data_IF_110152539770
#
_entry.id   IF_110152539770
#
_cell.length_a   1.000
_cell.length_b   1.000
_cell.length_c   1.000
_cell.angle_alpha   90.00
_cell.angle_beta   90.00
_cell.angle_gamma   90.00
#
_symmetry.space_group_name_H-M   'P 1'
#
loop_
_entity.id
_entity.type
_entity.pdbx_description
1 polymer ?
#
# COMPACT_ATOMS: atom_id res chain seq x y z
N UNK A 1 -8.18 -8.40 31.01
CA UNK A 1 -7.57 -7.70 30.10
C UNK A 1 -7.43 -8.91 29.24
N UNK A 2 -8.40 -8.67 28.08
CA UNK A 2 -8.07 -9.55 26.73
C UNK A 2 -7.12 -9.03 25.49
N UNK A 3 -6.26 -10.11 25.90
CA UNK A 3 -5.55 -10.23 24.85
C UNK A 3 -6.01 -10.15 23.33
N UNK A 4 -6.16 -9.40 22.67
CA UNK A 4 -6.62 -8.95 21.01
C UNK A 4 -6.02 -9.56 20.09
N UNK A 5 -5.67 -10.93 19.86
CA UNK A 5 -5.03 -12.00 18.98
C UNK A 5 -5.25 -11.34 18.03
N UNK A 6 -3.94 -11.03 17.35
CA UNK A 6 -3.77 -10.50 16.13
C UNK A 6 -4.18 -11.35 14.85
N UNK A 7 -6.31 -11.18 14.44
CA UNK A 7 -6.54 -12.00 13.46
C UNK A 7 -5.27 -12.31 12.23
N UNK A 8 -5.46 -13.32 11.72
CA UNK A 8 -4.40 -13.27 10.32
C UNK A 8 -5.31 -12.57 9.41
N UNK A 9 -4.57 -11.85 8.62
CA UNK A 9 -4.83 -10.63 7.28
C UNK A 9 -4.65 -12.10 6.23
N UNK A 10 -5.43 -11.62 5.55
CA UNK A 10 -5.92 -12.21 4.15
C UNK A 10 -5.66 -11.41 2.84
N UNK A 11 -4.21 -11.67 2.37
CA UNK A 11 -3.83 -10.62 1.10
C UNK A 11 -4.68 -10.87 -0.16
N UNK A 12 -5.30 -10.48 -0.76
CA UNK A 12 -5.78 -10.83 -2.22
C UNK A 12 -5.19 -9.31 -3.24
N UNK A 13 -4.10 -10.05 -4.23
CA UNK A 13 -3.97 -9.67 -5.20
C UNK A 13 -5.64 -8.90 -6.45
N UNK A 14 -5.40 -7.38 -6.41
CA UNK A 14 -6.71 -7.61 -7.54
C UNK A 14 -5.71 -6.56 -8.47
N UNK A 15 -6.07 -6.69 -10.01
CA UNK A 15 -5.76 -6.72 -10.81
C UNK A 15 -6.17 -6.41 -12.32
N UNK A 16 -7.42 -6.69 -12.20
CA UNK A 16 -8.07 -7.06 -13.23
C UNK A 16 -8.06 -7.96 -14.49
N UNK A 17 -8.88 -9.12 -14.38
CA UNK A 17 -9.43 -10.44 -15.66
C UNK A 17 -8.10 -11.79 -15.78
N UNK A 18 -7.01 -11.67 -15.45
CA UNK A 18 -6.46 -13.02 -14.66
C UNK A 18 -6.93 -13.64 -13.57
N UNK A 19 -7.37 -14.75 -13.77
CA UNK A 19 -7.76 -15.79 -12.78
C UNK A 19 -6.60 -15.57 -11.47
N UNK A 20 -5.80 -15.56 -11.71
CA UNK A 20 -4.18 -15.57 -10.46
C UNK A 20 -4.47 -14.33 -9.56
N UNK A 21 -5.41 -13.41 -10.31
CA UNK A 21 -5.58 -12.22 -9.21
C UNK A 21 -6.67 -12.56 -8.30
N UNK A 22 -7.51 -13.71 -8.45
CA UNK A 22 -8.45 -13.72 -7.98
C UNK A 22 -7.77 -14.55 -6.44
N UNK A 23 -6.94 -15.11 -6.42
CA UNK A 23 -6.27 -15.68 -5.55
C UNK A 23 -5.77 -14.91 -4.45
N UNK A 24 -6.23 -15.48 -2.99
CA UNK A 24 -6.09 -14.63 -1.82
C UNK A 24 -5.45 -15.52 -0.85
N UNK A 25 -4.31 -15.20 -0.64
CA UNK A 25 -3.13 -15.89 -0.22
C UNK A 25 -3.63 -15.16 1.75
N UNK A 26 -3.54 -15.99 2.76
CA UNK A 26 -3.68 -15.86 3.72
C UNK A 26 -2.75 -15.61 4.81
N UNK A 27 -1.72 -14.80 5.68
CA UNK A 27 -1.08 -14.72 5.83
C UNK A 27 -1.33 -14.26 7.14
N UNK A 28 -0.49 -15.41 8.28
CA UNK A 28 -0.52 -15.27 9.26
C UNK A 28 0.35 -14.01 10.23
N UNK A 29 0.23 -13.78 11.43
CA UNK A 29 0.69 -13.00 11.92
C UNK A 29 2.37 -13.31 11.92
N UNK A 30 3.50 -12.41 12.03
CA UNK A 30 4.52 -12.62 11.84
C UNK A 30 5.35 -13.28 10.54
N UNK A 31 4.06 -13.81 9.19
CA UNK A 31 4.56 -14.34 8.52
C UNK A 31 5.09 -13.49 7.39
N UNK A 32 4.65 -13.97 5.95
CA UNK A 32 5.37 -12.85 4.82
C UNK A 32 4.89 -13.83 3.82
N UNK A 33 4.28 -13.17 2.65
CA UNK A 33 3.97 -13.24 1.13
C UNK A 33 5.46 -12.71 0.41
N UNK A 34 5.67 -13.36 -0.84
CA UNK A 34 6.51 -12.61 -1.76
C UNK A 34 5.64 -13.48 -3.10
N UNK A 35 5.71 -12.21 -4.07
CA UNK A 35 5.39 -12.50 -5.65
C UNK A 35 6.56 -11.86 -6.18
N UNK A 36 6.72 -12.02 -7.55
CA UNK A 36 8.09 -11.82 -8.36
C UNK A 36 7.09 -10.39 -9.06
N UNK A 37 7.46 -9.22 -9.65
CA UNK A 37 8.11 -7.85 -10.21
C UNK A 37 6.80 -8.27 -11.62
N UNK A 38 5.10 -7.63 -11.58
CA UNK A 38 4.27 -7.74 -12.92
C UNK A 38 5.29 -6.39 -13.54
N UNK A 39 5.42 -6.45 -14.82
CA UNK A 39 6.30 -5.47 -15.78
C UNK A 39 4.87 -4.73 -16.39
N UNK A 40 4.74 -3.46 -16.38
CA UNK A 40 3.84 -2.94 -17.02
C UNK A 40 4.25 -1.75 -18.66
N UNK A 41 3.47 -1.31 -19.87
CA UNK A 41 4.04 -0.72 -20.53
C UNK A 41 2.76 0.26 -20.68
N UNK A 42 3.30 1.51 -20.11
CA UNK A 42 2.22 2.45 -20.26
C UNK A 42 1.73 2.68 -21.84
N UNK A 43 0.32 3.19 -22.13
CA UNK A 43 0.35 3.87 -23.58
C UNK A 43 0.39 5.23 -23.16
N UNK A 44 1.55 5.56 -24.26
CA UNK A 44 1.76 7.28 -23.59
C UNK A 44 1.90 7.81 -25.50
N UNK A 45 0.87 9.01 -25.27
CA UNK A 45 0.39 9.36 -26.23
C UNK A 45 1.56 10.34 -26.74
N UNK A 46 1.71 9.97 -28.04
CA UNK A 46 3.28 10.45 -29.13
C UNK A 46 4.43 9.44 -28.81
N UNK A 47 4.15 7.95 -28.12
CA UNK A 47 5.00 6.96 -28.53
C UNK A 47 4.42 6.48 -30.07
N UNK A 48 5.68 5.67 -30.68
CA UNK A 48 5.39 5.51 -31.73
C UNK A 48 4.87 4.03 -32.07
N UNK A 49 5.21 3.40 -30.92
CA UNK A 49 5.38 1.80 -30.16
C UNK A 49 4.32 1.43 -28.61
N UNK A 50 3.68 1.22 -28.29
CA UNK A 50 3.50 0.26 -27.01
C UNK A 50 4.31 -0.64 -27.36
N UNK A 51 4.92 -1.53 -26.13
CA UNK A 51 5.52 -2.49 -25.80
C UNK A 51 5.13 -4.01 -25.36
N UNK A 52 4.38 -4.20 -26.22
CA UNK A 52 3.38 -5.61 -26.09
C UNK A 52 4.59 -7.00 -25.56
N UNK A 53 5.46 -7.06 -26.05
CA UNK A 53 6.34 -8.06 -25.64
C UNK A 53 6.54 -8.23 -24.09
N UNK A 54 6.88 -7.09 -23.76
CA UNK A 54 7.43 -6.62 -22.31
C UNK A 54 6.19 -6.66 -21.56
N UNK A 55 5.20 -6.35 -21.79
CA UNK A 55 3.61 -5.86 -20.75
C UNK A 55 3.25 -7.53 -20.75
N UNK A 56 3.56 -7.63 -19.07
CA UNK A 56 2.53 -8.46 -18.59
C UNK A 56 1.14 -8.16 -18.01
N UNK A 57 1.35 -6.68 -17.93
CA UNK A 57 -0.66 -6.70 -17.92
C UNK A 57 -0.55 -5.14 -18.18
N UNK A 58 -1.50 -4.93 -19.28
CA UNK A 58 -1.70 -3.96 -20.32
C UNK A 58 -2.03 -2.01 -19.86
N UNK A 59 -0.85 -1.83 -19.83
CA UNK A 59 -0.30 -0.51 -18.77
C UNK A 59 -0.76 -0.17 -17.98
N UNK A 60 -0.98 -1.39 -16.92
CA UNK A 60 -1.58 -1.49 -15.39
C UNK A 60 -0.72 -1.67 -14.19
N UNK A 61 -0.49 -0.85 -13.34
CA UNK A 61 0.08 -1.42 -12.06
C UNK A 61 -0.35 -2.51 -11.67
N UNK A 62 0.00 -3.31 -10.79
CA UNK A 62 -0.25 -4.62 -9.42
C UNK A 62 -0.64 -3.60 -8.65
N UNK A 63 -1.98 -3.73 -7.97
CA UNK A 63 -2.58 -3.03 -6.38
C UNK A 63 -2.50 -5.05 -6.02
N UNK A 64 -1.73 -4.58 -5.02
CA UNK A 64 -2.08 -5.74 -3.73
C UNK A 64 -3.13 -5.27 -2.55
N UNK A 65 -4.04 -5.84 -2.12
CA UNK A 65 -4.93 -5.47 -1.41
C UNK A 65 -4.82 -6.12 -0.02
N UNK A 66 -4.85 -5.72 1.02
CA UNK A 66 -4.92 -6.22 2.56
C UNK A 66 -5.71 -5.87 3.42
N UNK A 67 -6.13 -7.39 3.51
CA UNK A 67 -7.20 -6.95 4.38
C UNK A 67 -7.79 -7.57 5.23
N UNK A 68 -8.45 -8.08 6.11
CA UNK A 68 -9.08 -8.63 7.30
C UNK A 68 -9.78 -9.68 6.74
N UNK A 69 -10.18 -11.40 7.34
CA UNK A 69 -10.60 -12.21 6.95
C UNK A 69 -12.12 -11.87 7.67
N UNK A 70 -12.57 -10.88 8.77
CA UNK A 70 -13.30 -10.27 8.89
C UNK A 70 -13.80 -9.26 8.34
N UNK A 71 -13.07 -8.57 7.57
CA UNK A 71 -13.93 -7.50 6.34
C UNK A 71 -13.12 -7.40 5.36
N UNK A 72 -13.89 -7.66 4.16
CA UNK A 72 -13.45 -7.46 2.80
C UNK A 72 -13.09 -6.56 1.93
N UNK A 73 -13.94 -5.46 2.05
CA UNK A 73 -14.66 -4.59 1.83
C UNK A 73 -13.41 -3.53 2.04
N UNK A 74 -12.50 -3.24 3.89
CA UNK A 74 -11.99 -2.17 3.75
C UNK A 74 -10.85 -3.17 3.75
N UNK A 75 -9.68 -2.25 2.56
CA UNK A 75 -7.92 -2.47 2.33
C UNK A 75 -7.03 -1.36 2.02
N UNK A 76 -6.38 -1.99 2.89
CA UNK A 76 -4.62 -1.30 2.77
C UNK A 76 -4.02 -1.67 1.20
N UNK A 77 -4.12 -0.61 0.25
CA UNK A 77 -3.85 -1.00 -0.91
C UNK A 77 -2.08 -0.71 -1.18
N UNK A 78 -1.52 -1.54 -1.39
CA UNK A 78 -0.26 -1.26 -2.08
C UNK A 78 0.48 -1.37 -3.53
N UNK A 79 0.09 -0.14 -4.11
CA UNK A 79 0.46 -0.42 -5.49
C UNK A 79 2.01 -0.58 -6.14
N UNK A 80 2.09 -0.95 -7.52
CA UNK A 80 3.39 -0.57 -8.28
C UNK A 80 3.58 -1.04 -9.23
N UNK A 81 4.05 -1.12 -9.83
CA UNK A 81 4.55 -0.88 -11.53
C UNK A 81 6.12 -0.78 -11.78
N UNK A 82 6.32 -2.11 -12.82
CA UNK A 82 7.66 -1.79 -13.77
C UNK A 82 7.58 -1.14 -14.63
N UNK A 83 7.76 0.08 -15.25
CA UNK A 83 7.54 1.09 -16.00
C UNK A 83 8.43 1.24 -16.46
N UNK A 84 8.63 0.76 -18.23
CA UNK A 84 8.88 1.47 -19.59
C UNK A 84 8.38 2.35 -19.85
N UNK A 85 8.99 3.90 -19.61
CA UNK A 85 8.26 4.88 -20.58
C UNK A 85 8.77 4.83 -22.05
N UNK A 86 8.39 4.86 -22.90
CA UNK A 86 8.78 5.21 -24.47
C UNK A 86 9.51 6.27 -24.53
N UNK A 87 8.86 7.75 -23.72
CA UNK A 87 9.37 8.43 -23.84
C UNK A 87 10.70 8.85 -23.47
N UNK A 88 10.86 8.67 -22.25
CA UNK A 88 12.12 8.75 -21.63
C UNK A 88 13.67 8.27 -22.26
N UNK A 89 13.39 7.44 -23.28
CA UNK A 89 14.49 6.58 -23.89
C UNK A 89 15.31 5.60 -22.88
N UNK A 90 14.78 5.52 -21.89
CA UNK A 90 15.56 4.71 -20.45
C UNK A 90 16.18 2.92 -21.04
N UNK A 91 16.74 2.74 -20.78
CA UNK A 91 18.02 0.83 -21.02
C UNK A 91 16.68 0.23 -19.58
N UNK A 92 15.91 0.76 -19.09
CA UNK A 92 15.50 0.17 -17.89
C UNK A 92 14.05 0.34 -17.48
N UNK A 93 13.79 -0.30 -16.66
CA UNK A 93 12.13 0.20 -16.44
C UNK A 93 12.14 0.54 -15.03
N UNK A 94 11.52 1.90 -14.56
CA UNK A 94 11.54 2.46 -13.32
C UNK A 94 10.35 1.59 -12.77
N UNK A 95 10.79 1.64 -11.36
CA UNK A 95 9.64 1.12 -10.27
C UNK A 95 9.20 2.42 -9.75
N UNK A 96 7.67 2.15 -10.08
CA UNK A 96 7.02 2.93 -9.49
C UNK A 96 5.82 2.46 -8.33
N UNK A 97 5.72 3.49 -7.00
CA UNK A 97 4.60 2.73 -6.39
C UNK A 97 3.84 3.33 -5.21
N UNK A 98 3.00 3.00 -4.55
CA UNK A 98 2.01 3.67 -3.51
C UNK A 98 1.17 3.18 -2.45
N UNK A 99 0.97 3.74 -1.31
CA UNK A 99 0.21 3.35 -0.86
C UNK A 99 -1.39 3.88 -0.41
N UNK A 100 -2.16 2.99 -0.32
CA UNK A 100 -3.13 3.34 -0.35
C UNK A 100 -4.27 3.47 1.20
N UNK A 101 -4.60 4.14 1.64
CA UNK A 101 -5.87 3.69 2.69
C UNK A 101 -6.83 4.22 2.50
N UNK A 102 -7.36 4.68 0.93
CA UNK A 102 -8.57 4.64 0.35
C UNK A 102 -9.94 3.91 0.26
N UNK A 103 -9.78 2.65 0.19
CA UNK A 103 -9.98 1.69 0.08
C UNK A 103 -11.04 1.08 1.73
N UNK A 104 -9.91 1.96 2.79
CA UNK A 104 -10.55 1.20 4.17
C UNK A 104 -10.89 2.81 5.07
N UNK A 105 -11.91 2.25 5.88
CA UNK A 105 -12.39 3.23 6.50
C UNK A 105 -12.91 4.33 6.11
N UNK A 106 -14.14 4.39 5.02
CA UNK A 106 -14.45 5.30 4.60
C UNK A 106 -15.22 6.05 5.36
N UNK A 107 -14.88 7.49 5.45
CA UNK A 107 -15.89 8.00 5.85
C UNK A 107 -17.54 8.10 5.67
N UNK A 108 -18.11 8.06 4.83
CA UNK A 108 -19.61 7.16 4.15
C UNK A 108 -19.98 5.78 4.96
N UNK A 109 -19.18 5.17 4.70
CA UNK A 109 -19.32 3.55 5.49
C UNK A 109 -19.36 3.86 6.61
N UNK A 110 -19.00 4.81 7.57
CA UNK A 110 -18.51 5.30 9.12
C UNK A 110 -18.60 6.39 9.76
N UNK A 111 -19.64 7.15 8.75
CA UNK A 111 -19.94 8.68 8.60
C UNK A 111 -20.48 8.91 10.52
N UNK A 112 -21.18 7.84 11.23
CA UNK A 112 -21.01 8.32 12.93
C UNK A 112 -19.85 8.08 13.76
N UNK A 113 -18.96 7.81 12.95
CA UNK A 113 -17.72 7.56 13.80
C UNK A 113 -16.74 8.83 13.37
N UNK A 114 -17.07 9.18 12.26
CA UNK A 114 -16.97 10.79 11.34
C UNK A 114 -17.14 11.82 11.92
N UNK A 115 -18.61 11.48 12.57
CA UNK A 115 -19.80 12.67 12.96
C UNK A 115 -20.29 13.49 11.62
N UNK A 116 -20.46 12.96 10.66
CA UNK A 116 -21.40 13.02 9.51
C UNK A 116 -22.35 12.88 9.51
N UNK A 117 -23.17 13.96 9.39
CA UNK A 117 -24.49 13.78 9.26
C UNK A 117 -25.49 13.58 7.95
N UNK A 118 -25.91 12.52 7.16
CA UNK A 118 -26.51 12.30 6.27
C UNK A 118 -27.54 13.73 5.73
N UNK A 119 -28.14 13.79 6.94
CA UNK A 119 -29.43 15.03 6.59
C UNK A 119 -29.53 16.49 6.96
N UNK A 120 -28.09 17.09 7.04
CA UNK A 120 -27.75 18.31 6.90
C UNK A 120 -27.09 19.01 5.83
N UNK A 121 -26.99 20.06 5.21
CA UNK A 121 -26.38 20.87 4.19
C UNK A 121 -25.05 20.87 4.44
N UNK A 122 -24.28 20.34 5.78
CA UNK A 122 -22.89 20.52 5.72
C UNK A 122 -22.27 19.29 6.11
N UNK A 123 -22.17 18.48 4.90
CA UNK A 123 -21.50 17.24 4.72
C UNK A 123 -19.94 17.53 4.66
N UNK A 124 -19.22 17.06 5.63
CA UNK A 124 -17.63 17.76 5.37
C UNK A 124 -17.12 16.71 4.78
N UNK A 125 -16.58 16.82 3.98
CA UNK A 125 -15.62 16.38 3.01
C UNK A 125 -13.67 16.65 3.64
N UNK A 126 -13.96 15.28 3.98
CA UNK A 126 -12.01 15.32 4.72
C UNK A 126 -11.40 14.42 3.82
N UNK A 127 -10.62 15.41 3.59
CA UNK A 127 -9.18 14.99 2.80
C UNK A 127 -7.80 15.19 3.17
N UNK A 128 -6.92 14.38 2.79
CA UNK A 128 -5.80 14.44 3.39
C UNK A 128 -4.73 16.20 4.21
N UNK A 129 -5.64 17.01 3.80
CA UNK A 129 -5.43 18.75 4.25
C UNK A 129 -6.28 18.94 5.26
N UNK A 130 -7.49 18.31 5.12
CA UNK A 130 -8.67 18.81 6.06
C UNK A 130 -8.82 17.74 7.27
N UNK A 131 -8.12 16.47 7.27
CA UNK A 131 -8.30 15.78 7.93
C UNK A 131 -7.87 16.04 9.40
N UNK A 132 -8.47 15.71 10.99
CA UNK A 132 -8.41 15.91 11.92
C UNK A 132 -7.14 14.84 12.36
N UNK A 133 -7.26 15.20 13.76
CA UNK A 133 -6.27 14.24 14.45
C UNK A 133 -7.11 13.18 14.48
N UNK A 134 -8.43 13.43 15.47
CA UNK A 134 -9.43 12.13 15.09
C UNK A 134 -9.76 11.62 13.90
N UNK A 135 -10.45 11.96 12.89
CA UNK A 135 -10.54 11.62 11.20
C UNK A 135 -8.87 10.43 11.15
N UNK A 136 -7.84 11.30 11.31
CA UNK A 136 -6.44 10.28 10.66
C UNK A 136 -7.11 8.76 11.96
N UNK A 137 -7.27 9.41 13.19
CA UNK A 137 -6.95 8.11 14.43
C UNK A 137 -8.07 6.84 14.16
N UNK A 138 -9.27 7.74 13.60
CA UNK A 138 -10.41 6.15 12.92
C UNK A 138 -9.63 5.54 11.69
N UNK A 139 -9.01 6.20 10.92
CA UNK A 139 -8.13 5.48 9.79
C UNK A 139 -7.17 4.88 10.44
N UNK A 140 -6.42 5.47 11.39
CA UNK A 140 -5.40 4.37 11.64
C UNK A 140 -6.39 2.62 12.47
N UNK A 141 -7.11 2.77 13.22
CA UNK A 141 -7.45 2.07 14.01
C UNK A 141 -8.53 0.99 13.35
N UNK A 142 -8.95 1.34 11.94
CA UNK A 142 -9.72 0.86 11.44
C UNK A 142 -9.27 0.03 10.23
N UNK A 143 -8.34 0.73 9.53
CA UNK A 143 -7.12 -0.01 8.22
C UNK A 143 -6.38 -0.92 8.68
N UNK A 144 -6.73 -2.44 8.00
CA UNK A 144 -5.90 -3.15 8.19
C UNK A 144 -4.46 -3.00 7.98
N UNK A 145 -3.46 -3.46 8.80
CA UNK A 145 -1.95 -2.88 8.45
C UNK A 145 -1.45 -1.93 9.29
N UNK A 146 -1.98 -1.09 9.36
CA UNK A 146 -2.12 0.17 9.93
C UNK A 146 -1.18 0.36 11.15
N UNK A 147 -1.69 -0.11 12.07
CA UNK A 147 -2.09 0.09 13.59
C UNK A 147 -0.24 0.06 13.70
N UNK A 148 0.33 1.06 14.72
CA UNK A 148 1.70 0.85 14.59
C UNK A 148 2.71 1.50 13.75
N UNK A 149 1.84 2.12 12.76
CA UNK A 149 2.49 1.78 11.17
C UNK A 149 3.07 1.31 10.27
N UNK A 150 3.70 1.66 9.57
CA UNK A 150 3.71 0.78 8.40
C UNK A 150 5.16 1.39 7.57
N UNK A 151 5.38 0.36 6.99
CA UNK A 151 6.86 0.54 6.39
C UNK A 151 7.54 0.21 4.73
N UNK A 152 7.67 1.16 4.00
CA UNK A 152 7.83 -0.03 2.24
C UNK A 152 9.68 0.61 2.61
N UNK A 153 10.48 -0.94 2.55
CA UNK A 153 12.17 -0.66 2.29
C UNK A 153 12.26 -1.58 0.98
N UNK A 154 13.87 -0.52 0.74
CA UNK A 154 14.01 -1.38 -0.51
C UNK A 154 15.68 -2.26 -0.16
N UNK A 155 15.34 -3.50 -0.87
CA UNK A 155 16.60 -4.35 -0.23
C UNK A 155 17.47 -4.72 -1.83
N UNK A 156 18.36 -3.95 -1.78
CA UNK A 156 18.71 -4.43 -3.04
C UNK A 156 19.42 -5.13 -3.63
N UNK A 157 19.76 -6.26 -4.83
CA UNK A 157 20.46 -6.96 -5.09
C UNK A 157 21.64 -7.23 -4.85
N UNK A 158 22.68 -7.84 -4.80
CA UNK A 158 24.44 -7.84 -4.40
C UNK A 158 24.92 -6.91 -5.52
N UNK A 159 25.76 -5.75 -5.40
CA UNK A 159 26.12 -4.88 -6.34
C UNK A 159 25.31 -3.91 -7.11
N UNK A 160 24.02 -3.61 -6.79
CA UNK A 160 23.21 -2.72 -7.38
C UNK A 160 23.07 -1.91 -6.07
N UNK A 161 22.79 -0.38 -6.55
CA UNK A 161 22.57 0.58 -5.73
C UNK A 161 21.08 0.51 -5.37
N UNK A 162 20.98 0.85 -3.44
CA UNK A 162 19.66 0.83 -3.05
C UNK A 162 19.02 1.88 -3.11
N UNK A 163 19.73 3.22 -3.20
CA UNK A 163 19.26 4.43 -2.70
C UNK A 163 18.14 4.80 -3.65
N UNK A 164 18.07 4.28 -4.46
CA UNK A 164 17.62 4.97 -6.09
C UNK A 164 15.75 5.17 -5.90
N UNK A 165 15.60 4.59 -4.43
CA UNK A 165 13.95 4.71 -4.07
C UNK A 165 13.69 5.14 -3.11
N UNK A 166 12.76 6.07 -2.30
CA UNK A 166 12.62 6.94 -1.54
C UNK A 166 11.88 5.90 -0.39
N UNK A 167 12.28 5.24 0.47
CA UNK A 167 11.40 4.60 1.55
C UNK A 167 10.31 5.31 2.31
N UNK A 168 9.18 4.52 2.79
CA UNK A 168 7.97 5.15 3.28
C UNK A 168 8.00 4.47 4.65
N UNK A 169 7.96 5.71 5.43
CA UNK A 169 8.22 5.26 6.94
C UNK A 169 7.06 6.10 7.56
N UNK A 170 5.88 5.09 7.69
CA UNK A 170 4.61 5.98 8.54
C UNK A 170 4.56 5.73 10.21
N UNK A 171 4.45 6.68 11.18
CA UNK A 171 3.96 5.71 12.19
C UNK A 171 2.67 6.99 12.43
N UNK A 172 2.13 6.43 13.59
CA UNK A 172 0.61 7.09 14.10
C UNK A 172 0.47 8.48 13.51
N UNK A 173 1.26 9.66 14.12
CA UNK A 173 0.84 10.73 14.73
C UNK A 173 1.48 11.62 13.32
N UNK A 174 2.43 11.27 13.18
CA UNK A 174 2.71 12.04 11.75
C UNK A 174 2.47 11.81 10.50
N UNK A 175 2.16 12.67 9.15
CA UNK A 175 1.85 12.63 8.19
C UNK A 175 2.88 11.98 7.84
N UNK A 176 2.87 10.43 6.75
CA UNK A 176 3.40 10.05 5.91
C UNK A 176 2.71 10.20 4.19
N UNK A 177 3.73 9.76 3.37
CA UNK A 177 3.38 9.98 2.19
C UNK A 177 2.64 8.95 1.40
N UNK A 178 1.20 8.44 1.60
CA UNK A 178 0.47 7.66 1.10
C UNK A 178 -1.06 8.38 1.67
N UNK A 179 -1.89 7.92 0.92
CA UNK A 179 -2.83 8.25 0.57
C UNK A 179 -3.84 7.55 1.84
N UNK A 180 -4.74 8.84 2.62
CA UNK A 180 -5.32 8.82 3.70
C UNK A 180 -6.84 8.65 3.27
N UNK A 181 -7.55 9.87 2.10
CA UNK A 181 -8.57 10.15 2.06
C UNK A 181 -8.73 10.81 0.46
N UNK A 182 -7.78 11.15 0.07
CA UNK A 182 -8.17 11.58 -1.03
C UNK A 182 -6.96 11.63 -2.28
N UNK A 183 -8.07 11.01 -3.43
CA UNK A 183 -6.91 10.24 -4.74
C UNK A 183 -5.94 10.96 -5.23
N UNK A 184 -6.24 12.52 -4.95
CA UNK A 184 -5.35 13.51 -6.37
C UNK A 184 -5.58 14.90 -5.54
N UNK A 185 -3.90 15.15 -5.18
CA UNK A 185 -3.76 16.33 -4.82
C UNK A 185 -1.97 16.97 -5.17
N UNK A 186 -2.12 18.50 -5.00
CA UNK A 186 -0.41 18.87 -4.83
C UNK A 186 0.31 17.91 -4.25
N UNK A 187 1.17 17.43 -4.86
CA UNK A 187 2.55 16.25 -3.92
C UNK A 187 1.75 14.93 -4.07
N UNK A 188 1.39 14.56 -4.93
CA UNK A 188 0.73 13.17 -5.33
C UNK A 188 1.89 12.06 -4.83
N UNK A 189 1.43 11.45 -3.25
CA UNK A 189 2.42 10.47 -2.70
C UNK A 189 2.77 8.99 -3.59
N UNK A 190 2.29 9.05 -5.19
CA UNK A 190 2.80 7.80 -6.05
C UNK A 190 4.22 8.39 -6.21
N UNK A 191 5.57 7.68 -5.71
CA UNK A 191 6.74 8.11 -6.02
C UNK A 191 7.27 6.85 -6.89
N UNK A 192 8.62 7.39 -7.54
CA UNK A 192 8.90 6.56 -8.37
C UNK A 192 10.50 6.83 -8.24
N UNK A 193 10.92 5.70 -8.40
CA UNK A 193 12.81 5.31 -8.30
C UNK A 193 13.68 6.19 -9.45
N UNK A 194 14.66 6.84 -9.03
CA UNK A 194 15.13 7.78 -9.72
C UNK A 194 16.21 7.29 -10.29
N UNK A 195 16.13 5.39 -10.56
CA UNK A 195 17.02 4.74 -11.25
C UNK A 195 16.23 3.51 -11.63
N UNK A 196 17.44 2.66 -12.25
CA UNK A 196 16.75 0.97 -11.92
C UNK A 196 17.17 0.68 -10.86
N UNK A 197 16.02 0.07 -10.10
CA UNK A 197 15.91 -0.52 -9.02
C UNK A 197 15.84 -2.27 -9.34
N UNK A 198 16.78 -2.87 -8.53
CA UNK A 198 16.97 -4.13 -8.91
C UNK A 198 16.82 -4.81 -7.55
N UNK A 199 16.03 -5.67 -7.08
CA UNK A 199 16.01 -5.94 -5.63
C UNK A 199 15.09 -6.22 -4.93
N UNK A 200 14.18 -6.43 -3.73
CA UNK A 200 12.98 -6.70 -3.04
C UNK A 200 12.50 -5.12 -2.47
N UNK A 201 11.11 -5.28 -3.21
CA UNK A 201 10.10 -3.96 -2.24
C UNK A 201 9.62 -5.13 -1.03
N UNK A 202 9.83 -4.72 0.32
CA UNK A 202 9.10 -4.99 1.76
C UNK A 202 8.86 -3.95 2.00
N UNK A 203 7.19 -4.39 1.94
CA UNK A 203 6.00 -3.94 3.06
C UNK A 203 5.83 -4.27 4.07
N UNK A 204 6.56 -3.59 4.92
CA UNK A 204 6.23 -4.27 6.59
C UNK A 204 5.23 -3.51 6.90
N UNK A 205 4.35 -3.91 7.47
CA UNK A 205 2.89 -4.10 8.16
C UNK A 205 2.98 -3.90 10.01
N UNK A 206 2.21 -3.15 10.43
CA UNK A 206 2.28 -3.07 11.92
C UNK A 206 3.19 -2.83 12.91
N UNK A 207 4.32 -2.12 12.07
CA UNK A 207 5.63 -1.88 12.49
C UNK A 207 6.21 -1.64 13.93
N UNK A 208 5.52 -0.86 14.83
CA UNK A 208 5.74 -0.74 16.37
C UNK A 208 4.93 -2.35 16.99
N UNK A 209 4.59 -3.02 16.23
CA UNK A 209 3.74 -3.67 17.03
C UNK A 209 5.23 -5.39 16.69
N UNK A 210 5.98 -5.06 15.75
CA UNK A 210 6.97 -5.89 15.79
C UNK A 210 7.46 -6.10 16.77
N UNK A 211 7.95 -5.12 17.32
CA UNK A 211 9.07 -5.01 18.92
C UNK A 211 8.09 -5.49 20.87
N UNK A 212 6.98 -5.58 20.40
CA UNK A 212 6.63 -6.40 21.52
C UNK A 212 6.49 -7.89 21.31
N UNK A 213 6.27 -8.71 20.54
CA UNK A 213 6.29 -10.50 20.35
C UNK A 213 7.79 -11.33 20.56
N UNK A 214 8.79 -10.14 20.99
CA UNK A 214 10.11 -10.87 21.01
C UNK A 214 10.23 -11.31 22.96
N UNK A 215 9.37 -11.08 23.54
CA UNK A 215 9.34 -11.48 25.10
C UNK A 215 8.51 -12.94 25.77
N UNK A 216 8.38 -13.59 25.30
CA UNK A 216 7.21 -14.68 25.54
C UNK A 216 7.71 -16.05 25.38
N UNK A 217 8.95 -16.54 24.99
CA UNK A 217 9.64 -17.63 25.12
C UNK A 217 11.05 -17.86 25.76
N UNK A 218 11.30 -17.45 27.00
CA UNK A 218 12.76 -17.64 27.85
C UNK A 218 11.99 -17.98 29.59
N UNK A 219 11.37 -18.71 29.75
CA UNK A 219 11.10 -19.29 31.32
C UNK A 219 9.99 -20.29 31.64
N UNK A 220 10.71 -20.96 31.51
CA UNK A 220 10.68 -22.32 32.80
C UNK A 220 11.99 -23.62 32.86
N UNK A 221 12.47 -23.04 33.55
CA UNK A 221 13.26 -24.03 34.42
C UNK A 221 12.02 -24.88 35.70
#
# INVERSE_FOLDING_TARGET
MASESLLPSSLSTVGLNAWQENIQHTIASGASYNESFCVTCPNVEGAEEYCADYDKLRGQGVSLKIFTAANLSEALQFEYALVQNPLDELPYHKLNYDVSLLDCADPLDHALLYGIGFNTENHREITDQSMSAEDRKHKVDLCPGYKGGLRVSFKAEESCDGDVCEPIDCNEDDWCKIYFFQRTRDGEPSLSCGGEFRGNVVLDLCVASAGANINTEAGSK
#
